data_IF_446732231431
#
_entry.id   IF_446732231431
#
_cell.length_a   1.000
_cell.length_b   1.000
_cell.length_c   1.000
_cell.angle_alpha   90.00
_cell.angle_beta   90.00
_cell.angle_gamma   90.00
#
_symmetry.space_group_name_H-M   'P 1'
#
loop_
_entity.id
_entity.type
_entity.pdbx_description
1 polymer ?
#
# COMPACT_ATOMS: atom_id res chain seq x y z
N UNK A 1 -14.82 -10.02 -19.98
CA UNK A 1 -13.72 -10.88 -18.99
C UNK A 1 -13.73 -12.53 -19.46
N UNK A 2 -12.90 -12.76 -19.81
CA UNK A 2 -12.51 -14.30 -20.19
C UNK A 2 -12.54 -14.70 -18.45
N UNK A 3 -13.30 -15.57 -18.25
CA UNK A 3 -12.96 -16.05 -16.84
C UNK A 3 -12.39 -17.71 -17.54
N UNK A 4 -11.44 -18.13 -16.29
CA UNK A 4 -10.77 -19.32 -16.78
C UNK A 4 -9.60 -19.29 -17.39
N UNK A 5 -9.07 -18.31 -17.91
CA UNK A 5 -7.74 -18.25 -18.51
C UNK A 5 -6.66 -17.80 -17.80
N UNK A 6 -5.90 -18.67 -16.83
CA UNK A 6 -4.77 -18.40 -16.13
C UNK A 6 -3.57 -17.20 -16.87
N UNK A 7 -3.44 -16.23 -16.20
CA UNK A 7 -2.67 -14.69 -17.03
C UNK A 7 -1.01 -15.00 -16.94
N UNK A 8 -0.89 -15.70 -15.32
CA UNK A 8 0.34 -16.35 -15.40
C UNK A 8 0.34 -17.54 -14.20
N UNK A 9 1.80 -17.96 -13.83
CA UNK A 9 1.33 -18.95 -12.84
C UNK A 9 2.80 -18.95 -12.34
N UNK A 10 2.56 -19.31 -11.09
CA UNK A 10 3.52 -18.03 -10.01
C UNK A 10 4.02 -19.78 -9.30
N UNK A 11 5.67 -19.99 -8.74
CA UNK A 11 6.37 -20.93 -8.73
C UNK A 11 7.12 -21.03 -8.12
N UNK A 12 7.58 -21.53 -7.18
CA UNK A 12 9.28 -21.59 -6.15
C UNK A 12 9.16 -23.00 -6.27
N UNK A 13 11.32 -23.15 -6.31
CA UNK A 13 11.65 -24.46 -5.59
C UNK A 13 11.30 -24.60 -4.56
N UNK A 14 11.16 -25.77 -3.65
CA UNK A 14 11.17 -26.21 -2.11
C UNK A 14 12.64 -26.06 -1.86
N UNK A 15 12.92 -26.07 -1.18
CA UNK A 15 14.77 -26.11 -0.16
C UNK A 15 14.50 -27.62 0.48
N UNK A 16 16.05 -27.96 0.72
CA UNK A 16 16.14 -29.67 1.14
C UNK A 16 15.28 -29.67 2.37
N UNK A 17 14.68 -28.91 3.40
CA UNK A 17 13.95 -29.14 4.31
C UNK A 17 12.31 -29.18 3.94
N UNK A 18 12.03 -28.42 2.97
CA UNK A 18 11.16 -28.45 2.47
C UNK A 18 10.71 -29.87 1.60
N UNK A 19 11.47 -30.09 0.56
CA UNK A 19 11.46 -31.19 0.16
C UNK A 19 10.96 -32.42 0.70
N UNK A 20 11.78 -32.67 1.85
CA UNK A 20 10.78 -34.01 2.92
C UNK A 20 9.91 -33.76 3.76
N UNK A 21 9.12 -32.73 3.67
CA UNK A 21 7.88 -32.45 4.26
C UNK A 21 6.73 -33.42 3.89
N UNK A 22 5.52 -33.77 4.58
CA UNK A 22 4.77 -34.73 4.24
C UNK A 22 3.88 -33.96 2.88
N UNK A 23 3.14 -34.82 1.67
CA UNK A 23 2.41 -33.76 1.02
C UNK A 23 1.66 -32.95 1.50
N UNK A 24 0.65 -33.34 2.25
CA UNK A 24 -0.21 -31.57 2.88
C UNK A 24 0.74 -30.87 3.34
N UNK A 25 2.30 -30.90 3.98
CA UNK A 25 3.04 -29.52 4.73
C UNK A 25 2.84 -28.74 3.43
N UNK A 26 3.36 -29.73 2.36
CA UNK A 26 4.23 -28.83 0.66
C UNK A 26 2.70 -28.38 0.17
N UNK A 27 1.98 -28.84 0.18
CA UNK A 27 0.38 -27.87 -0.36
C UNK A 27 0.39 -26.63 0.75
N UNK A 28 0.44 -26.72 1.89
CA UNK A 28 -0.03 -25.16 3.10
C UNK A 28 1.19 -24.24 2.81
N UNK A 29 2.94 -25.07 2.72
CA UNK A 29 3.88 -24.42 2.11
C UNK A 29 3.64 -23.40 1.08
N UNK A 30 3.04 -24.49 0.33
CA UNK A 30 2.82 -23.31 -1.40
C UNK A 30 1.63 -22.18 -1.08
N UNK A 31 0.54 -22.54 -0.84
CA UNK A 31 -0.62 -21.63 -0.51
C UNK A 31 -0.43 -20.39 0.20
N UNK A 32 0.62 -20.98 1.43
CA UNK A 32 0.89 -19.63 1.77
C UNK A 32 2.06 -18.93 1.59
N UNK A 33 2.96 -19.58 0.63
CA UNK A 33 3.76 -18.48 -0.42
C UNK A 33 3.11 -17.59 -1.14
N UNK A 34 1.83 -18.32 -1.73
CA UNK A 34 1.09 -17.33 -2.84
C UNK A 34 0.08 -16.52 -1.89
N UNK A 35 -0.36 -16.76 -0.92
CA UNK A 35 -1.01 -15.95 -0.37
C UNK A 35 -0.05 -14.56 0.34
N UNK A 36 1.18 -14.80 0.90
CA UNK A 36 1.73 -14.02 1.81
C UNK A 36 2.75 -13.35 0.84
N UNK A 37 3.09 -13.62 -0.95
CA UNK A 37 3.47 -13.32 -1.83
C UNK A 37 2.38 -11.45 -2.48
N UNK A 38 0.87 -12.31 -2.67
CA UNK A 38 0.25 -11.27 -2.94
C UNK A 38 -0.01 -10.42 -1.99
N UNK A 39 -0.32 -10.68 -0.16
CA UNK A 39 -0.43 -9.70 0.31
C UNK A 39 0.71 -8.74 0.78
N UNK A 40 2.32 -9.20 0.50
CA UNK A 40 3.26 -8.46 0.32
C UNK A 40 3.09 -7.56 -1.03
N UNK A 41 3.03 -8.01 -2.27
CA UNK A 41 3.05 -7.42 -3.50
C UNK A 41 1.87 -6.11 -3.13
N UNK A 42 0.84 -6.00 -1.89
CA UNK A 42 -0.41 -5.23 -2.09
C UNK A 42 -0.26 -4.24 -0.68
N UNK A 43 0.51 -5.12 0.19
CA UNK A 43 1.27 -4.19 1.43
C UNK A 43 2.51 -3.67 0.57
N UNK A 44 3.30 -3.65 -0.17
CA UNK A 44 4.37 -2.98 -0.83
C UNK A 44 3.96 -2.04 -1.78
N UNK A 45 3.10 -2.10 -2.50
CA UNK A 45 2.08 -0.95 -3.28
C UNK A 45 1.51 -0.04 -2.11
N UNK A 46 0.80 -0.68 -1.24
CA UNK A 46 0.29 0.62 -0.81
C UNK A 46 0.85 1.52 0.31
N UNK A 47 2.05 0.73 1.06
CA UNK A 47 3.87 1.15 1.84
C UNK A 47 4.30 2.53 0.97
N UNK A 48 4.45 1.42 -0.53
CA UNK A 48 5.54 2.82 -1.57
C UNK A 48 4.30 4.41 -1.78
N UNK A 49 3.45 4.14 -1.94
CA UNK A 49 2.26 5.20 -2.56
C UNK A 49 2.19 6.16 -1.12
N UNK A 50 2.25 5.35 0.02
CA UNK A 50 2.35 6.07 1.74
C UNK A 50 3.19 7.15 1.87
N UNK A 51 4.60 6.24 1.54
CA UNK A 51 5.71 7.00 1.86
C UNK A 51 5.77 7.97 0.85
N UNK A 52 5.50 7.96 -0.57
CA UNK A 52 5.65 9.79 -1.46
C UNK A 52 4.43 10.26 -0.81
N UNK A 53 3.17 9.99 -0.36
CA UNK A 53 2.48 10.76 -0.08
C UNK A 53 3.23 11.41 1.59
N UNK A 54 3.32 10.79 2.60
CA UNK A 54 4.59 11.46 3.45
C UNK A 54 5.78 12.26 2.97
N UNK A 55 6.06 11.86 2.47
CA UNK A 55 7.10 12.80 1.32
C UNK A 55 7.00 14.33 1.38
N UNK A 56 5.80 13.56 0.16
CA UNK A 56 4.74 15.34 -0.64
C UNK A 56 4.30 15.81 0.33
N UNK A 57 3.88 15.47 1.98
CA UNK A 57 3.22 16.49 2.91
C UNK A 57 4.54 17.24 3.61
N UNK A 58 5.40 16.59 3.02
CA UNK A 58 7.28 17.44 3.93
C UNK A 58 7.66 18.52 2.95
N UNK A 59 6.95 18.36 1.70
CA UNK A 59 7.42 19.46 0.54
C UNK A 59 6.78 20.19 0.20
N UNK A 60 5.30 20.27 0.53
CA UNK A 60 4.13 21.04 0.31
C UNK A 60 3.85 21.84 1.18
N UNK A 61 4.49 23.26 1.36
CA UNK A 61 4.43 24.33 2.32
C UNK A 61 2.71 24.32 2.85
N UNK A 62 1.97 24.51 2.34
CA UNK A 62 0.62 24.35 2.60
C UNK A 62 0.00 23.00 3.72
N UNK A 63 0.34 22.02 3.10
CA UNK A 63 0.60 20.65 3.93
C UNK A 63 1.02 20.79 4.81
N UNK A 64 2.28 21.56 5.52
CA UNK A 64 2.89 21.52 6.87
C UNK A 64 2.21 22.11 7.59
N UNK A 65 1.78 23.95 7.39
CA UNK A 65 0.89 24.07 8.03
C UNK A 65 -0.15 23.46 8.43
N UNK A 66 -0.67 23.04 7.65
CA UNK A 66 -2.23 21.95 7.69
C UNK A 66 -1.39 21.25 9.02
N UNK A 67 -0.34 20.21 8.82
CA UNK A 67 0.32 19.45 9.75
C UNK A 67 0.23 20.14 11.12
N UNK A 68 1.09 21.20 11.53
CA UNK A 68 1.11 21.95 12.66
C UNK A 68 -0.22 22.28 12.89
N UNK A 69 -0.82 22.98 12.36
CA UNK A 69 -2.26 23.14 12.86
C UNK A 69 -2.86 21.97 13.75
N UNK A 70 -3.13 20.85 12.55
CA UNK A 70 -3.59 19.71 13.44
C UNK A 70 -3.23 18.68 14.43
N UNK A 71 -1.43 18.99 14.77
CA UNK A 71 -0.94 18.27 15.89
C UNK A 71 -1.22 19.58 17.12
N UNK A 72 -1.12 20.83 16.96
CA UNK A 72 -1.35 21.72 17.96
C UNK A 72 -3.26 21.88 18.34
N UNK A 73 -4.08 21.11 17.66
CA UNK A 73 -4.97 20.90 17.89
C UNK A 73 -6.29 22.25 17.20
N UNK A 74 -5.64 23.34 16.61
CA UNK A 74 -5.82 24.46 15.97
C UNK A 74 -7.24 24.40 15.19
N UNK A 75 -6.76 23.05 15.08
CA UNK A 75 -7.91 23.09 13.64
C UNK A 75 -9.01 21.40 13.88
N UNK A 76 -10.25 21.57 13.21
CA UNK A 76 -10.92 20.65 13.76
C UNK A 76 -11.20 19.74 12.15
N UNK A 77 -10.70 20.29 10.87
CA UNK A 77 -11.06 20.05 9.81
C UNK A 77 -10.14 18.94 9.29
N UNK A 78 -8.70 18.88 10.33
CA UNK A 78 -7.55 18.04 9.69
C UNK A 78 -7.14 17.61 11.29
N UNK A 79 -6.67 15.99 10.99
CA UNK A 79 -5.64 15.27 11.89
C UNK A 79 -4.80 14.43 11.73
N UNK A 80 -3.85 14.37 12.49
CA UNK A 80 -2.46 13.48 11.84
C UNK A 80 -2.71 12.11 12.55
N UNK A 81 -2.31 11.12 11.78
CA UNK A 81 -2.22 9.70 12.05
C UNK A 81 -1.58 9.05 11.37
N UNK A 82 -0.52 8.19 11.68
CA UNK A 82 0.41 8.02 11.53
C UNK A 82 1.66 8.35 9.70
N UNK A 83 1.78 9.71 10.37
CA UNK A 83 2.35 10.97 9.90
C UNK A 83 1.17 11.11 8.26
N UNK A 84 0.37 10.61 8.12
CA UNK A 84 -0.71 10.87 7.10
C UNK A 84 -1.45 12.38 7.54
N UNK A 85 -1.77 13.17 6.83
CA UNK A 85 -2.98 14.23 6.87
C UNK A 85 -4.21 13.87 6.33
N UNK A 86 -5.31 14.19 7.83
CA UNK A 86 -6.45 13.07 7.11
C UNK A 86 -7.79 14.67 7.25
N UNK A 87 -8.70 14.09 6.59
CA UNK A 87 -9.74 15.41 6.85
C UNK A 87 -11.28 14.70 7.32
N UNK A 88 -12.30 15.91 7.79
CA UNK A 88 -12.86 15.28 8.51
C UNK A 88 -14.22 14.29 7.77
N UNK A 89 -14.19 13.81 6.72
CA UNK A 89 -14.52 12.84 5.74
C UNK A 89 -13.60 11.46 5.81
N UNK A 90 -12.98 11.47 6.73
CA UNK A 90 -11.82 10.25 6.76
C UNK A 90 -11.18 10.12 5.10
N UNK A 91 -11.09 11.27 4.48
CA UNK A 91 -10.10 11.05 3.32
C UNK A 91 -8.62 11.97 3.94
N UNK A 92 -7.68 11.07 2.97
CA UNK A 92 -6.43 11.28 2.88
C UNK A 92 -6.30 12.87 2.16
N UNK A 93 -5.56 13.69 2.70
CA UNK A 93 -4.88 14.85 2.25
C UNK A 93 -4.03 14.03 1.45
N UNK A 94 -4.12 14.85 -0.25
CA UNK A 94 -2.73 14.85 -1.25
C UNK A 94 -2.40 15.72 -1.54
N UNK A 95 -1.09 15.80 -1.01
CA UNK A 95 -0.22 17.28 -1.07
C UNK A 95 -0.32 17.39 -2.85
N UNK A 96 -0.13 18.75 -3.34
CA UNK A 96 0.25 19.13 -4.72
C UNK A 96 1.59 19.24 -4.41
N UNK A 97 2.15 18.31 -4.83
CA UNK A 97 3.66 18.16 -5.25
C UNK A 97 3.90 16.87 -5.76
N UNK A 98 5.12 17.33 -6.65
CA UNK A 98 5.49 15.64 -7.82
C UNK A 98 4.38 15.23 -8.72
N UNK A 99 3.55 15.83 -9.22
CA UNK A 99 2.50 15.07 -9.80
C UNK A 99 1.92 14.09 -8.80
N UNK A 100 1.85 13.75 -7.78
CA UNK A 100 1.48 12.96 -7.00
C UNK A 100 0.02 12.45 -7.43
N UNK A 101 -0.91 13.73 -7.29
CA UNK A 101 -1.91 13.46 -7.12
C UNK A 101 -2.66 11.83 -8.90
N UNK A 102 -1.89 12.34 -10.00
CA UNK A 102 -1.69 11.70 -11.07
C UNK A 102 -1.18 10.43 -10.45
N UNK A 103 -0.37 10.04 -9.77
CA UNK A 103 0.37 9.02 -9.91
C UNK A 103 -0.91 8.10 -9.00
N UNK A 104 -1.50 8.48 -7.72
CA UNK A 104 -2.20 7.94 -7.27
C UNK A 104 -3.30 7.67 -7.80
N UNK A 105 -3.82 8.12 -8.47
CA UNK A 105 -5.02 7.92 -9.39
C UNK A 105 -4.54 6.95 -10.69
N UNK A 106 -3.35 6.85 -10.64
CA UNK A 106 -2.86 5.64 -11.63
C UNK A 106 -2.51 4.54 -10.85
N UNK A 107 -2.24 4.07 -9.67
CA UNK A 107 -2.10 2.93 -8.92
C UNK A 107 -3.78 2.76 -8.71
N UNK A 108 -4.81 3.66 -8.43
CA UNK A 108 -5.90 3.49 -8.18
C UNK A 108 -6.71 2.49 -9.69
N UNK A 109 -6.13 2.49 -10.68
CA UNK A 109 -6.81 2.40 -11.74
C UNK A 109 -6.24 1.02 -12.18
N UNK A 110 -5.01 0.75 -11.96
CA UNK A 110 -3.90 -0.02 -12.14
C UNK A 110 -3.94 -1.12 -11.22
N UNK A 111 -4.50 -1.12 -10.43
CA UNK A 111 -4.59 -2.30 -9.01
C UNK A 111 -6.26 -2.70 -10.12
N UNK A 112 -5.67 -4.40 -10.12
CA UNK A 112 -6.22 -5.52 -10.86
C UNK A 112 -6.45 -6.30 -9.59
#
# INVERSE_FOLDING_TARGET
MQEDHPVAHKSRKLNETEQRYPMHDKEMTAINHCLQAEFVALTQVTSTLTSRIKEGLSHDPLAKILMEMAKEGKTRKFWVEDGLLHTIRNRLYIPKWNNLIREVLKECHDSK
#
